data_IF_579388392761
#
_entry.id   IF_579388392761
#
_cell.length_a   1.000
_cell.length_b   1.000
_cell.length_c   1.000
_cell.angle_alpha   90.00
_cell.angle_beta   90.00
_cell.angle_gamma   90.00
#
_symmetry.space_group_name_H-M   'P 1'
#
loop_
_entity.id
_entity.type
_entity.pdbx_description
1 polymer ?
#
# COMPACT_ATOMS: atom_id res chain seq x y z
N UNK A 1 -9.01 36.99 -21.56
CA UNK A 1 -8.22 36.65 -20.38
C UNK A 1 -8.29 35.11 -20.61
N UNK A 2 -6.87 34.67 -20.83
CA UNK A 2 -6.97 33.41 -21.00
C UNK A 2 -6.32 32.86 -19.40
N UNK A 3 -6.92 31.88 -19.14
CA UNK A 3 -6.08 31.55 -17.65
C UNK A 3 -5.38 30.47 -18.05
N UNK A 4 -3.86 30.87 -17.40
CA UNK A 4 -2.88 30.28 -16.90
C UNK A 4 -3.04 29.19 -16.26
N UNK A 5 -2.85 27.53 -17.47
CA UNK A 5 -3.55 26.20 -16.92
C UNK A 5 -1.92 25.76 -16.06
N UNK A 6 -1.94 25.95 -14.82
CA UNK A 6 -0.68 25.69 -14.23
C UNK A 6 0.14 24.20 -14.23
N UNK A 7 0.74 23.99 -15.44
CA UNK A 7 1.72 23.55 -15.38
C UNK A 7 1.97 22.48 -14.49
N UNK A 8 1.18 21.03 -13.87
CA UNK A 8 1.32 20.26 -13.14
C UNK A 8 2.85 19.93 -12.96
N UNK A 9 3.40 20.27 -11.79
CA UNK A 9 5.01 19.91 -11.95
C UNK A 9 5.01 18.55 -11.99
N UNK A 10 5.92 18.06 -12.63
CA UNK A 10 6.54 16.49 -12.58
C UNK A 10 6.86 16.05 -11.37
N UNK A 11 6.14 15.39 -10.76
CA UNK A 11 6.55 14.31 -9.41
C UNK A 11 7.24 13.47 -9.46
N UNK A 12 8.58 14.54 -8.92
CA UNK A 12 9.61 13.43 -8.67
C UNK A 12 9.00 11.93 -8.25
N UNK A 13 9.83 11.13 -8.95
CA UNK A 13 9.37 9.35 -9.21
C UNK A 13 9.78 9.07 -6.88
N UNK A 14 8.65 8.80 -6.62
CA UNK A 14 8.76 8.19 -5.22
C UNK A 14 9.70 7.30 -4.98
N UNK A 15 10.84 7.11 -4.29
CA UNK A 15 11.05 5.81 -3.78
C UNK A 15 11.05 4.77 -3.84
N UNK A 16 11.32 3.80 -4.34
CA UNK A 16 10.39 2.38 -3.90
C UNK A 16 11.46 1.41 -2.56
N UNK A 17 11.20 0.32 -2.35
CA UNK A 17 11.53 -0.83 -1.96
C UNK A 17 11.10 -1.96 -1.97
N UNK A 18 12.01 -3.14 -2.47
CA UNK A 18 11.47 -4.78 -2.68
C UNK A 18 11.81 -5.48 -1.37
N UNK A 19 10.22 -6.23 -1.29
CA UNK A 19 10.60 -7.09 0.00
C UNK A 19 10.48 -8.34 -0.78
N UNK A 20 11.18 -9.77 -0.49
CA UNK A 20 11.03 -10.93 -1.47
C UNK A 20 10.26 -11.63 -0.43
N UNK A 21 9.38 -12.90 -0.49
CA UNK A 21 8.82 -13.64 0.09
C UNK A 21 9.89 -15.24 -0.37
N UNK A 22 9.37 -15.58 0.65
CA UNK A 22 10.72 -17.26 0.48
C UNK A 22 10.31 -18.18 -0.94
N UNK A 23 9.05 -17.52 -1.55
CA UNK A 23 9.20 -18.47 -2.97
C UNK A 23 9.74 -17.73 -4.08
N UNK A 24 10.16 -16.61 -3.62
CA UNK A 24 10.98 -15.87 -4.68
C UNK A 24 10.18 -14.84 -5.45
N UNK A 25 9.07 -14.78 -4.73
CA UNK A 25 8.28 -13.34 -5.54
C UNK A 25 8.85 -12.06 -4.76
N UNK A 26 8.42 -10.68 -5.13
CA UNK A 26 8.92 -9.81 -4.76
C UNK A 26 8.33 -8.71 -4.75
N UNK A 27 7.46 -7.89 -4.03
CA UNK A 27 6.75 -6.94 -3.38
C UNK A 27 7.09 -5.57 -3.28
N UNK A 28 7.08 -4.81 -4.07
CA UNK A 28 7.65 -3.15 -4.73
C UNK A 28 6.99 -2.28 -3.77
N UNK A 29 7.13 -1.52 -2.65
CA UNK A 29 6.69 -0.43 -2.32
C UNK A 29 6.98 0.95 -2.43
N UNK A 30 5.95 1.73 -2.52
CA UNK A 30 6.50 3.15 -2.14
C UNK A 30 6.69 3.78 -1.18
N UNK A 31 7.95 4.13 -0.89
CA UNK A 31 8.32 4.71 0.51
C UNK A 31 7.80 5.54 1.43
N UNK A 32 7.13 6.59 0.31
CA UNK A 32 6.26 7.85 0.58
C UNK A 32 5.10 7.86 0.12
N UNK A 33 3.84 8.31 0.94
CA UNK A 33 2.63 8.48 0.63
C UNK A 33 2.31 10.12 0.46
N UNK A 34 1.60 10.86 -0.01
CA UNK A 34 1.26 11.90 -0.03
C UNK A 34 0.64 12.32 1.38
N UNK A 35 0.71 13.51 2.06
CA UNK A 35 0.05 13.74 3.53
C UNK A 35 -1.39 13.66 3.06
N UNK A 36 -1.73 14.21 2.27
CA UNK A 36 -3.57 13.94 1.82
C UNK A 36 -3.94 12.57 1.88
N UNK A 37 -2.91 11.94 1.26
CA UNK A 37 -3.11 10.35 1.54
C UNK A 37 -3.56 9.75 2.83
N UNK A 38 -2.17 10.20 3.20
CA UNK A 38 -1.63 9.84 5.24
C UNK A 38 -3.04 10.02 5.65
N UNK A 39 -3.19 11.04 5.49
CA UNK A 39 -4.81 11.99 6.58
C UNK A 39 -5.55 10.77 6.42
N UNK A 40 -6.06 10.84 5.11
CA UNK A 40 -6.83 9.35 4.71
C UNK A 40 -7.19 8.05 5.23
N UNK A 41 -5.92 7.55 4.96
CA UNK A 41 -5.34 6.50 6.03
C UNK A 41 -5.91 6.52 7.52
N UNK A 42 -4.96 7.25 8.01
CA UNK A 42 -5.33 7.71 9.56
C UNK A 42 -7.06 7.49 9.57
N UNK A 43 -7.64 7.95 8.98
CA UNK A 43 -9.18 8.48 9.03
C UNK A 43 -9.60 7.60 9.27
N UNK A 44 -9.53 5.97 8.44
CA UNK A 44 -10.20 4.69 8.34
C UNK A 44 -10.43 4.36 9.68
N UNK A 45 -9.26 4.04 10.61
CA UNK A 45 -9.06 3.65 11.63
C UNK A 45 -9.89 3.79 12.29
N UNK A 46 -10.95 2.84 13.18
CA UNK A 46 -12.32 2.59 13.30
C UNK A 46 -12.86 3.48 14.86
N UNK A 47 -13.48 4.49 14.38
CA UNK A 47 -14.32 5.10 15.26
C UNK A 47 -15.60 4.45 14.30
N UNK A 48 -15.89 3.15 15.00
CA UNK A 48 -16.93 2.48 14.51
C UNK A 48 -17.37 1.03 13.40
N UNK A 49 -16.36 0.33 13.28
CA UNK A 49 -16.59 -0.30 12.39
C UNK A 49 -17.16 -1.97 13.59
N UNK A 50 -17.83 -2.57 13.01
CA UNK A 50 -18.63 -3.87 12.86
C UNK A 50 -17.94 -4.87 13.78
N UNK A 51 -16.49 -4.92 13.51
CA UNK A 51 -16.00 -5.44 14.49
C UNK A 51 -14.23 -5.20 14.09
N UNK A 52 -13.50 -5.15 14.80
CA UNK A 52 -11.89 -4.81 14.76
C UNK A 52 -11.50 -5.56 13.45
N UNK A 53 -11.77 -6.99 13.38
CA UNK A 53 -11.09 -7.74 12.32
C UNK A 53 -11.02 -7.01 10.83
N UNK A 54 -12.34 -6.59 10.48
CA UNK A 54 -13.22 -6.00 9.42
C UNK A 54 -12.42 -4.71 9.57
N UNK A 55 -12.30 -3.84 10.19
CA UNK A 55 -11.49 -2.47 9.85
C UNK A 55 -10.28 -2.58 9.47
N UNK A 56 -9.98 -4.23 10.57
CA UNK A 56 -8.10 -4.08 9.98
C UNK A 56 -7.61 -4.83 8.81
N UNK A 57 -9.05 -5.25 8.01
CA UNK A 57 -8.58 -6.24 7.05
C UNK A 57 -9.24 -4.77 5.36
N UNK A 58 -10.00 -4.09 6.14
CA UNK A 58 -9.95 -2.40 4.97
C UNK A 58 -8.94 -1.66 4.83
N UNK A 59 -8.39 -1.44 5.79
CA UNK A 59 -6.86 -0.73 6.31
C UNK A 59 -6.15 -0.91 5.24
N UNK A 60 -6.28 -3.04 5.25
CA UNK A 60 -4.80 -3.62 4.95
C UNK A 60 -4.56 -3.54 3.34
N UNK A 61 -5.93 -3.51 3.00
CA UNK A 61 -5.99 -4.03 1.61
C UNK A 61 -6.12 -2.42 0.79
N UNK A 62 -6.86 -0.98 1.66
CA UNK A 62 -6.54 0.50 1.47
C UNK A 62 -4.69 0.31 1.24
N UNK A 63 -4.19 0.15 2.47
CA UNK A 63 -2.32 0.41 2.12
C UNK A 63 -1.75 -0.34 1.44
N UNK A 64 -2.04 -1.61 1.14
CA UNK A 64 -1.54 -2.30 -0.08
C UNK A 64 -1.96 -1.52 -1.53
N UNK A 65 -3.25 -0.96 -1.73
CA UNK A 65 -3.53 -0.32 -3.22
C UNK A 65 -2.46 0.93 -2.73
N UNK A 66 -2.20 1.17 -2.17
CA UNK A 66 -1.98 2.86 -2.10
C UNK A 66 0.01 2.53 -2.04
N UNK A 67 0.58 1.95 -1.38
CA UNK A 67 1.55 1.71 -0.94
C UNK A 67 2.31 0.55 -2.46
N UNK A 68 1.51 -0.45 -2.60
CA UNK A 68 2.04 -1.18 -3.96
C UNK A 68 2.43 -0.76 -5.46
N UNK A 69 3.40 -0.74 -5.89
CA UNK A 69 3.56 -0.11 -7.39
C UNK A 69 3.72 -1.42 -8.38
N UNK A 70 4.73 -2.56 -7.70
CA UNK A 70 4.55 -3.81 -8.49
C UNK A 70 4.58 -5.20 -7.39
N UNK A 71 4.50 -6.28 -7.90
CA UNK A 71 4.07 -7.31 -7.71
C UNK A 71 4.82 -8.68 -8.55
N UNK A 72 6.11 -8.99 -8.35
CA UNK A 72 6.55 -10.16 -9.39
C UNK A 72 6.17 -11.26 -8.75
N UNK A 73 5.72 -12.03 -9.19
CA UNK A 73 5.40 -13.24 -8.70
C UNK A 73 5.70 -14.76 -10.34
N UNK A 74 6.78 -15.71 -9.78
CA UNK A 74 7.32 -16.96 -10.16
C UNK A 74 7.75 -15.96 -11.57
N UNK A 75 8.58 -15.06 -11.55
CA UNK A 75 9.34 -13.68 -12.27
C UNK A 75 8.20 -13.09 -13.69
N UNK A 76 7.05 -12.75 -13.11
CA UNK A 76 5.90 -11.88 -14.02
C UNK A 76 5.99 -11.05 -13.39
N UNK A 77 6.05 -9.75 -13.33
CA UNK A 77 5.58 -8.70 -13.37
C UNK A 77 4.23 -7.90 -13.08
N UNK A 78 4.03 -7.71 -12.15
CA UNK A 78 1.79 -7.02 -12.59
C UNK A 78 2.35 -5.51 -11.59
N UNK A 79 2.00 -5.07 -12.45
CA UNK A 79 2.08 -3.12 -12.11
C UNK A 79 1.03 -2.41 -12.18
N UNK A 80 -0.61 -3.49 -13.09
CA UNK A 80 -1.42 -2.63 -13.18
C UNK A 80 -2.24 -3.06 -12.19
N UNK A 81 -2.49 -1.61 -11.00
CA UNK A 81 -3.58 -1.65 -10.00
C UNK A 81 -4.41 -2.36 -9.66
N UNK A 82 -5.33 -3.06 -10.73
CA UNK A 82 -6.28 -4.27 -10.84
C UNK A 82 -6.14 -5.14 -10.84
N UNK A 83 -4.92 -5.40 -11.51
CA UNK A 83 -4.23 -7.09 -11.20
C UNK A 83 -3.80 -7.53 -9.98
N UNK A 84 -2.88 -5.89 -9.47
CA UNK A 84 -2.55 -6.38 -8.07
C UNK A 84 -3.58 -6.50 -6.57
N UNK A 85 -4.46 -6.02 -7.16
CA UNK A 85 -5.64 -6.57 -5.93
C UNK A 85 -6.23 -7.47 -6.46
N UNK A 86 -6.68 -7.88 -7.65
CA UNK A 86 -7.22 -9.45 -7.87
C UNK A 86 -5.85 -10.58 -7.54
N UNK A 87 -4.84 -9.90 -7.24
CA UNK A 87 -3.89 -11.10 -7.31
C UNK A 87 -3.97 -11.03 -5.37
N UNK A 88 -4.24 -10.08 -4.87
CA UNK A 88 -4.25 -9.94 -3.39
C UNK A 88 -5.45 -10.85 -2.86
N UNK A 89 -6.67 -10.85 -3.17
CA UNK A 89 -7.91 -11.42 -3.18
C UNK A 89 -7.79 -12.80 -3.48
N UNK A 90 -7.00 -13.24 -4.61
CA UNK A 90 -7.03 -14.53 -5.06
C UNK A 90 -5.84 -15.46 -4.16
N UNK A 91 -4.85 -14.60 -3.53
CA UNK A 91 -3.69 -15.03 -2.38
C UNK A 91 -4.05 -16.13 -1.49
N UNK A 92 -3.51 -17.06 -1.18
CA UNK A 92 -3.35 -17.77 -0.03
C UNK A 92 -3.21 -17.16 1.44
N UNK A 93 -3.62 -17.86 2.16
CA UNK A 93 -3.41 -17.61 3.92
C UNK A 93 -1.83 -17.19 4.10
N UNK A 94 -0.91 -17.74 3.45
CA UNK A 94 0.40 -17.75 4.17
C UNK A 94 0.85 -16.15 3.24
N UNK A 95 0.99 -16.06 2.25
CA UNK A 95 1.04 -15.18 1.00
C UNK A 95 0.27 -13.88 1.67
N UNK A 96 -1.31 -13.80 2.13
CA UNK A 96 -1.51 -12.96 2.61
C UNK A 96 -0.90 -12.35 4.32
N UNK A 97 -0.39 -13.07 4.60
CA UNK A 97 0.55 -13.21 6.11
C UNK A 97 1.30 -12.57 5.45
N UNK A 98 2.08 -12.76 5.19
CA UNK A 98 3.61 -12.61 4.58
C UNK A 98 3.31 -10.63 3.96
N UNK A 99 2.03 -10.56 3.22
CA UNK A 99 2.02 -9.10 2.28
C UNK A 99 1.31 -8.30 3.72
N UNK A 100 0.87 -8.54 4.62
CA UNK A 100 0.28 -7.82 5.83
C UNK A 100 1.51 -7.66 6.59
N UNK A 101 2.35 -8.43 7.30
CA UNK A 101 3.45 -8.61 7.83
C UNK A 101 4.34 -7.52 6.87
N UNK A 102 4.46 -7.83 5.86
CA UNK A 102 5.59 -6.52 5.11
C UNK A 102 4.99 -5.06 5.14
N UNK A 103 3.93 -5.29 4.66
CA UNK A 103 3.08 -3.41 5.09
C UNK A 103 3.37 -2.74 6.43
N UNK A 104 2.75 -3.69 7.58
CA UNK A 104 2.95 -3.20 8.85
C UNK A 104 4.61 -2.94 8.98
N UNK A 105 5.64 -3.87 8.94
CA UNK A 105 7.38 -3.00 9.26
C UNK A 105 7.30 -1.78 8.23
N UNK A 106 6.79 -1.88 6.33
CA UNK A 106 7.14 -1.31 5.77
C UNK A 106 6.71 0.46 6.22
N UNK A 107 5.33 0.77 6.68
CA UNK A 107 4.99 1.58 7.28
C UNK A 107 5.18 1.89 8.13
N UNK A 108 5.78 1.12 9.55
CA UNK A 108 6.54 1.30 10.83
C UNK A 108 7.87 1.99 10.49
N UNK A 109 8.82 1.75 9.67
CA UNK A 109 9.97 2.23 9.12
C UNK A 109 9.41 3.43 8.31
N UNK A 110 8.64 3.72 7.35
CA UNK A 110 9.00 4.67 6.30
C UNK A 110 8.12 5.38 6.49
N UNK A 111 6.76 5.45 6.98
CA UNK A 111 5.31 6.22 7.27
C UNK A 111 5.09 6.07 8.53
N UNK A 112 5.65 6.46 9.42
CA UNK A 112 5.39 6.04 11.24
C UNK A 112 4.00 6.67 11.14
N UNK A 113 3.65 7.83 10.71
CA UNK A 113 2.15 9.11 10.72
C UNK A 113 1.34 7.79 10.66
N UNK A 114 1.43 6.58 10.00
CA UNK A 114 0.14 5.93 10.09
C UNK A 114 -0.22 4.67 11.01
N UNK A 115 1.35 4.67 11.88
CA UNK A 115 1.24 4.03 12.95
C UNK A 115 0.34 4.07 13.76
N UNK A 116 -0.52 3.26 14.48
CA UNK A 116 -1.47 3.81 15.82
C UNK A 116 -0.66 4.53 16.62
N UNK A 117 -0.94 5.33 16.99
CA UNK A 117 -0.82 5.82 18.30
C UNK A 117 -1.50 5.22 19.59
N UNK A 118 -0.54 4.67 20.43
CA UNK A 118 -1.08 4.06 21.58
C UNK A 118 -1.60 5.12 22.77
#
# INVERSE_FOLDING_TARGET
MARRKQKRREREPVSTVDYADPEGNVLTLREALSPGTVAKIAAVTPAGAASIDDAWQRRSELLFERLTVRWEIAGLPLDDQKLLVGRLRMADAETLEWVRRTISEHVSTHIPELEPRA
#
